data_IF_249609768138
#
_entry.id   IF_249609768138
#
_cell.length_a   1.000
_cell.length_b   1.000
_cell.length_c   1.000
_cell.angle_alpha   90.00
_cell.angle_beta   90.00
_cell.angle_gamma   90.00
#
_symmetry.space_group_name_H-M   'P 1'
#
loop_
_entity.id
_entity.type
_entity.pdbx_description
1 polymer ?
#
# COMPACT_ATOMS: atom_id res chain seq x y z
N UNK A 1 9.14 18.98 -6.71
CA UNK A 1 7.95 19.22 -6.13
C UNK A 1 8.50 18.28 -4.97
N UNK A 2 8.40 19.02 -3.51
CA UNK A 2 8.31 17.66 -1.99
C UNK A 2 7.05 16.96 -1.98
N UNK A 3 7.68 15.75 -1.74
CA UNK A 3 7.21 14.83 -1.87
C UNK A 3 6.63 14.67 -0.32
N UNK A 4 4.77 14.74 0.06
CA UNK A 4 4.55 14.93 1.24
C UNK A 4 4.98 13.82 2.59
N UNK A 5 4.62 14.28 3.50
CA UNK A 5 5.11 13.51 4.66
C UNK A 5 4.12 13.18 5.63
N UNK A 6 3.61 11.45 5.77
CA UNK A 6 2.62 11.34 6.52
C UNK A 6 2.84 11.15 8.08
N UNK A 7 2.23 12.11 9.19
CA UNK A 7 2.86 11.69 10.26
C UNK A 7 2.12 10.08 10.66
N UNK A 8 3.07 9.65 11.95
CA UNK A 8 2.94 8.34 12.49
C UNK A 8 3.15 8.19 13.65
N UNK A 9 2.53 7.02 14.33
CA UNK A 9 3.03 7.03 16.08
C UNK A 9 4.97 6.35 15.45
N UNK A 10 5.74 6.91 16.49
CA UNK A 10 6.68 6.13 16.01
C UNK A 10 7.27 4.91 16.90
N UNK A 11 6.51 4.01 17.62
CA UNK A 11 6.62 3.03 18.33
C UNK A 11 6.19 2.26 16.89
N UNK A 12 5.87 2.35 15.96
CA UNK A 12 5.18 1.33 15.22
C UNK A 12 7.17 1.48 13.92
N UNK A 13 7.91 1.99 14.15
CA UNK A 13 8.93 1.77 13.18
C UNK A 13 9.64 0.31 13.18
N UNK A 14 9.65 0.30 14.63
CA UNK A 14 10.59 -1.74 14.83
C UNK A 14 9.58 -2.81 14.18
N UNK A 15 8.02 -2.40 14.59
CA UNK A 15 7.35 -3.54 13.68
C UNK A 15 7.11 -3.44 12.60
N UNK A 16 7.33 -2.40 11.88
CA UNK A 16 7.65 -1.86 10.00
C UNK A 16 8.86 -2.82 10.08
N UNK A 17 9.42 -2.63 10.27
CA UNK A 17 11.54 -3.33 10.63
C UNK A 17 11.22 -4.88 10.29
N UNK A 18 10.77 -5.73 11.19
CA UNK A 18 10.17 -6.80 11.38
C UNK A 18 9.38 -7.27 10.17
N UNK A 19 8.31 -6.37 9.72
CA UNK A 19 7.26 -6.59 8.89
C UNK A 19 7.88 -7.51 7.27
N UNK A 20 8.56 -6.10 7.34
CA UNK A 20 10.36 -6.29 5.96
C UNK A 20 11.02 -7.31 5.51
N UNK A 21 11.56 -7.71 7.45
CA UNK A 21 12.32 -9.22 7.07
C UNK A 21 11.84 -10.08 7.26
N UNK A 22 10.46 -9.91 7.36
CA UNK A 22 9.18 -11.55 7.00
C UNK A 22 8.28 -11.17 6.25
N UNK A 23 8.95 -10.63 4.95
CA UNK A 23 7.32 -10.75 4.12
C UNK A 23 7.29 -12.03 3.38
N UNK A 24 6.15 -12.05 3.12
CA UNK A 24 5.15 -12.86 2.39
C UNK A 24 5.35 -12.73 1.17
N UNK A 25 5.06 -13.90 0.64
CA UNK A 25 5.43 -14.96 -0.75
C UNK A 25 5.25 -13.33 -1.87
N UNK A 26 3.29 -13.38 -1.72
CA UNK A 26 3.00 -12.07 -2.39
C UNK A 26 3.23 -10.43 -2.18
N UNK A 27 3.84 -10.34 -1.32
CA UNK A 27 4.65 -9.16 -0.50
C UNK A 27 5.61 -8.73 -1.72
N UNK A 28 6.56 -9.74 -1.62
CA UNK A 28 8.13 -10.17 -1.79
C UNK A 28 7.86 -9.92 -3.96
N UNK A 29 6.73 -10.82 -4.10
CA UNK A 29 6.47 -10.73 -5.56
C UNK A 29 6.05 -9.39 -6.01
N UNK A 30 4.81 -8.53 -5.72
CA UNK A 30 4.86 -7.27 -5.62
C UNK A 30 5.57 -6.16 -5.64
N UNK A 31 6.60 -6.50 -4.50
CA UNK A 31 8.22 -5.75 -4.05
C UNK A 31 8.42 -5.48 -5.16
N UNK A 32 8.69 -6.43 -6.11
CA UNK A 32 9.75 -6.98 -7.02
C UNK A 32 9.54 -5.75 -8.22
N UNK A 33 8.40 -5.64 -8.20
CA UNK A 33 7.67 -4.26 -9.65
C UNK A 33 7.34 -3.12 -9.25
N UNK A 34 7.22 -2.98 -7.74
CA UNK A 34 7.28 -1.42 -7.55
C UNK A 34 8.30 -1.24 -7.25
N UNK A 35 9.52 -1.81 -6.63
CA UNK A 35 10.44 -0.81 -6.18
C UNK A 35 11.52 0.08 -7.25
N UNK A 36 12.05 0.82 -6.98
CA UNK A 36 13.16 1.63 -7.82
C UNK A 36 12.49 2.16 -9.16
N UNK A 37 11.21 2.96 -8.79
CA UNK A 37 10.71 3.70 -9.60
C UNK A 37 10.32 2.84 -10.99
N UNK A 38 9.69 1.71 -10.90
CA UNK A 38 9.70 0.99 -12.22
C UNK A 38 8.18 1.46 -12.68
N UNK A 39 7.44 1.27 -11.81
CA UNK A 39 5.58 2.03 -11.80
C UNK A 39 6.03 2.80 -12.43
N UNK A 40 5.35 3.85 -13.57
CA UNK A 40 5.80 5.19 -13.98
C UNK A 40 6.67 6.16 -13.41
N UNK A 41 8.12 5.53 -12.72
CA UNK A 41 8.52 6.28 -12.29
C UNK A 41 7.84 7.08 -10.89
N UNK A 42 7.05 6.41 -10.29
CA UNK A 42 7.15 6.80 -8.61
C UNK A 42 7.59 6.02 -7.98
N UNK A 43 7.87 6.60 -6.85
CA UNK A 43 8.89 5.43 -5.81
C UNK A 43 7.75 5.33 -4.62
N UNK A 44 7.73 3.98 -4.86
CA UNK A 44 6.79 2.81 -3.90
C UNK A 44 7.89 2.92 -2.70
N UNK A 45 7.25 2.73 -1.54
CA UNK A 45 7.87 1.88 -0.44
C UNK A 45 6.87 1.05 0.27
N UNK A 46 7.60 0.13 1.07
CA UNK A 46 6.85 -1.25 1.33
C UNK A 46 7.02 -0.94 3.49
N UNK A 47 5.66 -1.84 3.72
CA UNK A 47 5.79 -1.79 5.40
C UNK A 47 5.96 -0.09 5.71
N UNK A 48 5.35 0.62 5.62
CA UNK A 48 5.62 2.21 6.35
C UNK A 48 4.26 2.24 7.40
N UNK A 49 5.34 3.04 8.14
CA UNK A 49 4.05 3.32 9.08
C UNK A 49 3.38 4.55 8.61
N UNK A 50 2.38 4.92 8.56
CA UNK A 50 1.58 6.17 8.60
C UNK A 50 0.32 6.16 9.63
N UNK A 51 0.10 7.39 10.41
CA UNK A 51 -0.73 7.08 11.73
C UNK A 51 -0.52 6.51 12.28
N UNK A 52 -1.68 5.71 12.67
CA UNK A 52 -1.24 4.56 14.07
C UNK A 52 -1.32 2.86 13.05
N UNK A 53 -1.36 2.91 12.01
CA UNK A 53 -1.23 2.04 11.04
C UNK A 53 -0.02 1.62 10.11
N UNK A 54 0.76 0.47 9.71
CA UNK A 54 1.26 0.01 8.79
C UNK A 54 0.56 -0.34 7.75
N UNK A 55 1.25 0.52 6.75
CA UNK A 55 1.11 0.11 5.14
C UNK A 55 1.47 -0.61 4.47
N UNK A 56 1.12 -1.59 3.75
CA UNK A 56 1.91 -2.52 3.05
C UNK A 56 2.92 -2.23 1.74
N UNK A 57 2.21 -1.12 1.14
CA UNK A 57 2.82 -0.34 0.38
C UNK A 57 2.64 0.85 -0.07
N UNK A 58 2.87 1.85 -0.28
CA UNK A 58 2.59 3.60 -0.06
C UNK A 58 3.40 4.19 -1.30
N UNK A 59 2.76 4.71 -1.73
CA UNK A 59 3.78 5.87 -2.59
C UNK A 59 3.13 7.70 -2.25
N UNK A 60 3.50 7.76 -1.54
CA UNK A 60 3.49 9.21 -0.92
C UNK A 60 3.10 10.26 -1.81
N UNK A 61 3.80 10.62 -2.97
CA UNK A 61 3.52 11.49 -4.00
C UNK A 61 2.37 11.59 -4.84
N UNK A 62 1.73 9.90 -4.63
CA UNK A 62 0.64 9.95 -5.14
C UNK A 62 -0.62 9.31 -4.07
N UNK A 63 -0.33 9.64 -2.88
CA UNK A 63 -1.44 9.74 -2.14
C UNK A 63 -1.78 8.05 -2.03
N UNK A 64 -1.40 7.23 -2.33
CA UNK A 64 -1.72 6.01 -2.95
C UNK A 64 -1.14 5.52 -1.97
N UNK A 65 -1.80 4.03 -1.31
CA UNK A 65 -1.32 3.20 -0.41
C UNK A 65 -2.09 1.47 -0.82
N UNK A 66 -1.56 0.95 -0.75
CA UNK A 66 -1.81 -0.81 -1.42
C UNK A 66 -1.75 -1.89 -0.34
N UNK A 67 -3.11 -2.63 -0.28
CA UNK A 67 -2.86 -3.49 0.89
C UNK A 67 -2.98 -5.22 0.18
N UNK A 68 -2.07 -5.97 0.56
CA UNK A 68 -2.54 -7.50 0.26
C UNK A 68 -3.38 -8.19 1.55
N UNK A 69 -4.41 -8.46 1.20
CA UNK A 69 -4.87 -9.30 1.88
C UNK A 69 -5.26 -11.04 2.10
N UNK A 70 -5.20 -11.63 2.88
CA UNK A 70 -5.78 -13.21 2.72
C UNK A 70 -6.63 -13.45 3.83
N UNK A 71 -6.56 -14.76 4.09
CA UNK A 71 -8.04 -15.37 4.34
C UNK A 71 -8.36 -14.79 5.55
N UNK A 72 -7.68 -14.48 6.59
CA UNK A 72 -7.83 -13.84 8.03
C UNK A 72 -8.70 -12.27 7.85
N UNK A 73 -8.70 -11.53 6.43
CA UNK A 73 -9.34 -10.59 6.52
C UNK A 73 -11.16 -11.24 5.88
N UNK A 74 -11.58 -12.35 5.76
CA UNK A 74 -13.14 -12.37 5.88
C UNK A 74 -13.74 -13.01 7.40
N UNK A 75 -12.84 -12.66 8.11
CA UNK A 75 -13.39 -12.45 9.93
C UNK A 75 -14.21 -11.26 10.38
N UNK A 76 -15.18 -10.58 10.81
CA UNK A 76 -15.72 -10.03 10.88
C UNK A 76 -14.84 -8.83 11.76
N UNK A 77 -14.27 -9.62 12.93
CA UNK A 77 -13.24 -8.15 13.62
C UNK A 77 -12.56 -7.90 12.22
N UNK A 78 -11.63 -8.30 12.08
CA UNK A 78 -10.82 -7.52 10.99
C UNK A 78 -11.05 -6.73 10.18
N UNK A 79 -12.44 -7.92 9.29
CA UNK A 79 -13.38 -6.32 8.35
C UNK A 79 -13.44 -5.20 9.38
N UNK A 80 -13.80 -5.27 10.18
CA UNK A 80 -14.65 -3.68 11.26
C UNK A 80 -12.97 -3.18 10.76
N UNK A 81 -11.92 -3.76 11.31
CA UNK A 81 -10.42 -2.82 11.90
C UNK A 81 -10.10 -2.56 10.08
N UNK A 82 -10.36 -3.30 9.23
CA UNK A 82 -10.02 -2.54 8.22
C UNK A 82 -10.60 -1.15 7.41
N UNK A 83 -12.25 -1.62 7.65
CA UNK A 83 -12.76 -0.23 7.79
C UNK A 83 -12.11 0.78 8.37
N UNK A 84 -12.19 0.82 9.21
CA UNK A 84 -11.61 1.95 10.11
C UNK A 84 -10.47 2.61 10.15
N UNK A 85 -9.40 2.03 9.63
CA UNK A 85 -8.26 2.00 8.59
C UNK A 85 -8.37 2.55 7.59
N UNK A 86 -9.20 2.07 7.22
CA UNK A 86 -9.29 2.35 5.06
C UNK A 86 -9.96 4.03 5.44
N UNK A 87 -10.72 4.73 6.68
CA UNK A 87 -11.40 5.80 6.77
C UNK A 87 -10.31 6.83 7.38
N UNK A 88 -9.53 6.25 8.02
CA UNK A 88 -8.53 6.84 8.79
C UNK A 88 -7.35 7.17 7.50
N UNK A 89 -6.98 6.64 6.80
CA UNK A 89 -5.90 6.74 5.33
C UNK A 89 -6.79 7.91 4.39
N UNK A 90 -8.22 7.83 4.26
CA UNK A 90 -9.22 8.51 3.85
C UNK A 90 -9.25 9.98 3.89
N UNK A 91 -8.87 10.43 5.49
CA UNK A 91 -9.15 11.52 6.01
C UNK A 91 -7.97 12.13 5.76
N UNK A 92 -7.23 11.60 5.48
CA UNK A 92 -5.41 12.09 5.32
C UNK A 92 -5.22 12.19 3.86
N UNK A 93 -6.11 11.83 3.11
CA UNK A 93 -5.95 12.12 1.65
C UNK A 93 -5.13 10.82 0.82
N UNK A 94 -5.16 9.77 1.65
CA UNK A 94 -4.82 8.28 0.75
C UNK A 94 -5.80 7.34 0.28
N UNK A 95 -5.59 7.64 -0.74
CA UNK A 95 -6.36 6.44 -1.53
C UNK A 95 -5.71 5.14 -0.95
N UNK A 96 -6.46 3.91 -0.62
CA UNK A 96 -6.44 2.66 -0.69
C UNK A 96 -6.94 1.79 -1.12
N UNK A 97 -6.04 0.60 -2.03
CA UNK A 97 -6.70 -0.01 -3.01
C UNK A 97 -6.24 -1.44 -2.27
N UNK A 98 -6.77 -2.58 -2.52
CA UNK A 98 -6.86 -3.99 -2.03
C UNK A 98 -6.53 -4.84 -3.29
N UNK A 99 -5.57 -6.35 -2.74
CA UNK A 99 -5.71 -7.40 -4.03
C UNK A 99 -5.55 -8.65 -2.80
N UNK A 100 -6.07 -9.46 -3.21
CA UNK A 100 -6.11 -10.84 -2.34
C UNK A 100 -4.54 -10.98 -3.14
N UNK A 101 -3.96 -11.72 -1.88
CA UNK A 101 -2.58 -12.58 -1.96
C UNK A 101 -2.82 -13.68 -2.95
N UNK A 102 -4.04 -14.21 -3.35
CA UNK A 102 -4.14 -15.23 -4.48
C UNK A 102 -3.84 -14.67 -5.86
N UNK A 103 -4.06 -13.56 -6.16
CA UNK A 103 -4.42 -12.24 -7.34
C UNK A 103 -2.81 -12.05 -7.42
N UNK A 104 -2.25 -11.57 -6.51
CA UNK A 104 -0.61 -11.48 -6.68
C UNK A 104 0.18 -12.76 -7.37
N UNK A 105 -0.68 -14.06 -6.51
CA UNK A 105 0.55 -15.01 -6.93
C UNK A 105 -0.10 -15.25 -8.67
N UNK A 106 -1.30 -15.47 -8.51
CA UNK A 106 -1.70 -16.27 -9.79
C UNK A 106 -2.20 -15.26 -11.10
N UNK A 107 -2.19 -14.12 -10.93
CA UNK A 107 -2.81 -12.96 -11.98
C UNK A 107 -1.96 -11.60 -12.02
N UNK A 108 -0.68 -12.05 -11.64
CA UNK A 108 -0.17 -11.07 -11.70
C UNK A 108 0.04 -9.83 -12.46
N UNK A 109 -0.16 -9.57 -13.77
CA UNK A 109 -0.40 -9.08 -15.00
C UNK A 109 -1.40 -8.31 -14.43
N UNK A 110 -2.78 -8.79 -13.84
CA UNK A 110 -4.01 -7.92 -13.78
C UNK A 110 -3.99 -6.84 -12.98
N UNK A 111 -3.36 -7.44 -11.69
CA UNK A 111 -2.35 -6.50 -10.63
C UNK A 111 -2.00 -5.52 -10.86
N UNK A 112 -1.01 -5.55 -11.77
CA UNK A 112 -0.05 -4.78 -12.01
C UNK A 112 -0.68 -3.25 -13.28
N UNK A 113 -1.57 -3.88 -14.20
CA UNK A 113 -2.48 -3.05 -14.67
C UNK A 113 -3.11 -2.73 -14.17
N UNK A 114 -4.22 -2.57 -13.20
CA UNK A 114 -5.00 -2.25 -11.91
C UNK A 114 -3.74 -0.43 -11.38
N UNK A 115 -3.13 -1.45 -10.69
CA UNK A 115 -1.92 -0.48 -10.23
C UNK A 115 -1.76 1.04 -11.14
N UNK A 116 -0.94 0.53 -12.29
CA UNK A 116 -1.01 1.03 -13.00
C UNK A 116 -1.93 2.23 -13.50
N UNK A 117 -3.09 1.50 -13.87
CA UNK A 117 -4.64 2.39 -14.05
C UNK A 117 -4.49 3.64 -12.82
N UNK A 118 -4.12 2.83 -11.62
CA UNK A 118 -4.69 3.67 -9.97
C UNK A 118 -3.57 4.66 -10.50
N UNK A 119 -2.39 4.75 -10.47
CA UNK A 119 -0.92 5.50 -10.37
C UNK A 119 -1.61 6.53 -11.56
N UNK A 120 -1.83 6.50 -12.60
CA UNK A 120 -2.12 7.38 -13.59
C UNK A 120 -3.83 8.37 -13.69
N UNK A 121 -4.50 7.90 -13.30
CA UNK A 121 -5.60 8.75 -12.44
C UNK A 121 -5.23 9.41 -11.11
N UNK A 122 -4.40 8.93 -10.41
CA UNK A 122 -4.02 9.71 -9.09
C UNK A 122 -2.96 10.53 -9.72
N UNK A 123 -1.91 10.72 -10.33
CA UNK A 123 -1.57 12.03 -11.54
C UNK A 123 -1.89 12.44 -11.51
N UNK A 124 -3.16 12.30 -12.83
CA UNK A 124 -3.72 13.23 -13.16
C UNK A 124 -4.54 14.06 -12.17
N UNK A 125 -5.60 13.49 -11.10
CA UNK A 125 -5.83 13.99 -10.29
C UNK A 125 -4.81 15.07 -9.32
N UNK A 126 -3.84 14.78 -9.21
CA UNK A 126 -2.87 15.85 -8.07
C UNK A 126 -2.43 16.63 -9.18
N UNK A 127 -2.66 16.64 -10.46
CA UNK A 127 -1.95 17.39 -11.82
C UNK A 127 -0.50 17.49 -11.38
N UNK A 128 0.07 16.05 -11.31
CA UNK A 128 1.41 15.88 -11.66
C UNK A 128 2.08 15.64 -12.80
#
# INVERSE_FOLDING_TARGET
MKRPIFPYNPKLKEKARELRNNSTLSEVILWGYLKGRQMQGFDFHRQRPVDNYIVDFICCELYLAIELDGYTHLLNETIEKDQIKEERLNELGIKLIRFWDEEVLNDIDNVLRVIEITVLDQKKKLKL
#
